data_IF_408594251443
#
_entry.id   IF_408594251443
#
_cell.length_a   1.000
_cell.length_b   1.000
_cell.length_c   1.000
_cell.angle_alpha   90.00
_cell.angle_beta   90.00
_cell.angle_gamma   90.00
#
_symmetry.space_group_name_H-M   'P 1'
#
loop_
_entity.id
_entity.type
_entity.pdbx_description
1 polymer ?
#
# COMPACT_ATOMS: atom_id res chain seq x y z
N UNK A 1 5.68 -1.46 -26.31
CA UNK A 1 6.79 -2.74 -25.09
C UNK A 1 6.57 -3.55 -25.19
N UNK A 2 7.53 -4.44 -24.98
CA UNK A 2 8.27 -6.06 -25.30
C UNK A 2 6.98 -6.42 -24.28
N UNK A 3 6.09 -7.37 -24.39
CA UNK A 3 5.77 -8.07 -23.99
C UNK A 3 6.29 -8.87 -22.56
N UNK A 4 7.64 -9.43 -22.94
CA UNK A 4 8.39 -9.88 -22.06
C UNK A 4 8.95 -8.81 -21.30
N UNK A 5 9.22 -7.57 -21.41
CA UNK A 5 9.81 -6.84 -20.13
C UNK A 5 8.59 -6.51 -19.26
N UNK A 6 7.17 -6.58 -19.48
CA UNK A 6 6.28 -6.89 -18.84
C UNK A 6 6.20 -7.66 -17.61
N UNK A 7 6.66 -8.78 -18.95
CA UNK A 7 6.27 -10.50 -18.03
C UNK A 7 7.80 -10.34 -16.96
N UNK A 8 8.61 -9.77 -17.42
CA UNK A 8 10.38 -10.06 -16.48
C UNK A 8 9.38 -9.28 -15.18
N UNK A 9 9.20 -8.06 -15.13
CA UNK A 9 8.92 -7.55 -13.94
C UNK A 9 7.93 -8.17 -13.24
N UNK A 10 6.68 -8.55 -13.51
CA UNK A 10 5.55 -9.87 -12.96
C UNK A 10 6.08 -10.43 -12.64
N UNK A 11 6.86 -11.64 -12.54
CA UNK A 11 7.89 -12.90 -12.92
C UNK A 11 8.68 -12.72 -11.94
N UNK A 12 9.14 -11.10 -11.54
CA UNK A 12 9.77 -11.06 -10.45
C UNK A 12 9.05 -9.83 -8.90
N UNK A 13 7.96 -10.94 -8.27
CA UNK A 13 7.25 -9.96 -7.49
C UNK A 13 8.92 -9.69 -6.28
N UNK A 14 8.38 -8.99 -5.49
CA UNK A 14 9.18 -8.17 -4.22
C UNK A 14 8.48 -8.92 -3.01
N UNK A 15 8.87 -9.74 -2.43
CA UNK A 15 8.38 -9.84 -0.86
C UNK A 15 9.04 -9.72 -0.12
N UNK A 16 8.76 -8.71 1.10
CA UNK A 16 9.78 -8.56 2.03
C UNK A 16 9.68 -9.24 3.01
N UNK A 17 10.37 -10.04 3.46
CA UNK A 17 10.10 -10.93 4.28
C UNK A 17 10.77 -10.40 5.70
N UNK A 18 12.04 -9.67 5.60
CA UNK A 18 12.74 -9.11 6.60
C UNK A 18 11.76 -8.01 7.55
N UNK A 19 12.13 -8.48 9.03
CA UNK A 19 10.88 -8.11 10.14
C UNK A 19 9.78 -7.79 9.77
N UNK A 20 9.17 -8.67 9.42
CA UNK A 20 7.60 -8.81 8.75
C UNK A 20 7.45 -9.64 10.40
N UNK A 21 6.72 -9.64 10.70
CA UNK A 21 5.82 -9.96 12.40
C UNK A 21 4.25 -10.25 11.99
N UNK A 22 3.86 -9.80 11.30
CA UNK A 22 2.19 -10.34 11.20
C UNK A 22 2.03 -11.04 10.08
N UNK A 23 0.88 -11.14 9.73
CA UNK A 23 0.06 -12.02 8.99
C UNK A 23 0.32 -11.21 7.27
N UNK A 24 0.55 -9.92 7.07
CA UNK A 24 0.38 -9.51 6.37
C UNK A 24 0.98 -10.60 4.88
N UNK A 25 0.70 -10.60 4.07
CA UNK A 25 1.47 -11.42 2.64
C UNK A 25 2.01 -10.06 1.70
N UNK A 26 1.00 -8.99 1.63
CA UNK A 26 1.24 -7.39 0.23
C UNK A 26 1.84 -6.31 1.54
N UNK A 27 2.96 -5.77 0.95
CA UNK A 27 3.55 -4.96 1.25
C UNK A 27 4.04 -3.92 0.25
N UNK A 28 3.68 -2.37 0.37
CA UNK A 28 4.06 -1.67 -0.29
C UNK A 28 5.12 -0.60 -0.10
N UNK A 29 6.08 -0.10 0.20
CA UNK A 29 6.85 0.60 0.67
C UNK A 29 7.00 1.72 0.19
N UNK A 30 6.56 2.87 0.51
CA UNK A 30 6.40 3.77 0.06
C UNK A 30 6.33 5.48 0.95
N UNK A 31 6.21 6.66 0.65
CA UNK A 31 5.88 8.04 1.31
C UNK A 31 4.63 8.42 1.80
N UNK A 32 4.30 8.39 2.56
CA UNK A 32 3.11 9.17 2.86
C UNK A 32 2.94 10.77 1.92
N UNK A 33 1.80 10.66 1.14
CA UNK A 33 1.71 11.69 0.50
C UNK A 33 0.30 12.76 1.08
N UNK A 34 -0.41 12.64 2.29
CA UNK A 34 -1.68 13.24 2.54
C UNK A 34 -1.67 12.28 3.92
N UNK A 35 -2.27 12.79 5.08
CA UNK A 35 -2.95 13.09 6.34
C UNK A 35 -4.04 13.47 6.68
N UNK A 36 -5.68 12.61 6.32
CA UNK A 36 -6.76 13.64 6.45
C UNK A 36 -7.44 13.27 8.27
N UNK A 37 -7.57 13.71 8.69
CA UNK A 37 -8.41 13.73 10.00
C UNK A 37 -10.11 14.12 10.12
N UNK A 38 -10.63 12.72 11.06
CA UNK A 38 -11.76 12.99 10.96
C UNK A 38 -12.35 12.40 12.14
N UNK A 39 -12.58 13.53 12.92
CA UNK A 39 -13.23 12.27 14.03
C UNK A 39 -12.46 11.66 15.04
N UNK A 40 -12.31 10.41 15.04
CA UNK A 40 -11.57 9.53 15.72
C UNK A 40 -10.39 8.63 14.41
N UNK A 41 -11.29 9.04 12.78
CA UNK A 41 -10.53 8.30 11.77
C UNK A 41 -9.38 9.21 11.11
N UNK A 42 -8.59 8.87 10.58
CA UNK A 42 -8.11 9.01 9.55
C UNK A 42 -7.54 8.71 8.43
N UNK A 43 -7.71 9.39 7.13
CA UNK A 43 -7.07 8.58 6.03
C UNK A 43 -5.64 9.18 5.67
N UNK A 44 -4.96 7.86 5.25
CA UNK A 44 -3.62 8.38 4.50
C UNK A 44 -3.51 7.65 3.45
N UNK A 45 -2.87 8.70 2.88
CA UNK A 45 -2.38 8.11 1.32
C UNK A 45 -1.16 7.70 1.45
N UNK A 46 -0.57 6.69 0.88
CA UNK A 46 0.98 6.67 0.69
C UNK A 46 1.39 6.31 -1.17
N UNK A 47 2.71 6.77 -1.30
CA UNK A 47 2.81 6.72 -2.94
C UNK A 47 3.38 5.40 -2.52
N UNK A 48 3.41 4.67 -3.30
CA UNK A 48 4.10 3.15 -3.39
C UNK A 48 4.19 3.40 -4.89
N UNK A 49 5.76 3.35 -5.38
CA UNK A 49 5.86 3.32 -6.96
C UNK A 49 4.47 4.60 -7.77
N UNK A 50 4.33 3.67 -8.99
CA UNK A 50 3.15 4.01 -9.52
C UNK A 50 1.99 3.98 -9.07
N UNK A 51 1.98 3.35 -7.63
CA UNK A 51 0.25 3.28 -7.04
C UNK A 51 0.24 4.41 -5.55
N UNK A 52 -1.15 4.60 -5.79
CA UNK A 52 -1.47 5.58 -4.39
C UNK A 52 -2.14 4.48 -3.84
N UNK A 53 -1.85 4.38 -2.34
CA UNK A 53 -2.51 3.42 -1.05
C UNK A 53 -3.24 4.04 -0.64
N UNK A 54 -4.52 3.91 -0.22
CA UNK A 54 -5.17 4.63 0.78
C UNK A 54 -5.76 3.66 2.05
N UNK A 55 -5.24 4.17 3.16
CA UNK A 55 -5.19 3.75 4.61
C UNK A 55 -6.29 3.91 5.35
N UNK A 56 -7.23 3.70 5.88
CA UNK A 56 -8.36 4.23 6.95
C UNK A 56 -7.94 3.98 7.98
N UNK A 57 -7.36 4.69 8.90
CA UNK A 57 -6.50 4.17 10.37
C UNK A 57 -7.43 5.30 11.37
N UNK A 58 -6.87 4.75 12.58
CA UNK A 58 -7.52 5.66 13.57
C UNK A 58 -6.45 6.68 13.63
N UNK A 59 -6.59 7.78 14.43
CA UNK A 59 -5.89 8.65 14.84
C UNK A 59 -4.83 8.44 15.47
N UNK A 60 -4.91 7.88 16.46
CA UNK A 60 -3.95 7.25 17.81
C UNK A 60 -3.32 6.69 16.77
N UNK A 61 -3.35 5.86 15.80
CA UNK A 61 -2.44 5.30 15.41
C UNK A 61 -1.42 6.34 14.33
N UNK A 62 -2.22 7.27 13.68
CA UNK A 62 -1.26 8.19 12.77
C UNK A 62 -0.19 8.97 13.82
N UNK A 63 -0.57 8.93 14.98
CA UNK A 63 0.34 10.02 15.94
C UNK A 63 1.22 8.54 16.74
N UNK A 64 0.87 7.51 16.99
CA UNK A 64 1.78 6.42 17.40
C UNK A 64 2.65 6.10 16.27
N UNK A 65 2.70 6.04 14.55
CA UNK A 65 3.08 5.76 13.83
C UNK A 65 4.07 7.13 13.45
N UNK A 66 3.92 7.68 13.67
CA UNK A 66 4.81 9.37 13.46
C UNK A 66 3.71 9.53 11.84
N UNK A 67 3.11 9.33 11.45
CA UNK A 67 2.69 9.46 10.27
C UNK A 67 2.75 11.05 9.80
N UNK A 68 2.91 11.34 8.65
CA UNK A 68 3.00 12.91 8.10
C UNK A 68 3.58 12.91 6.64
N UNK A 69 2.73 14.01 5.65
CA UNK A 69 3.10 14.07 4.43
C UNK A 69 4.78 13.87 4.72
N UNK A 70 5.74 13.49 3.79
CA UNK A 70 7.07 12.68 3.19
C UNK A 70 7.91 11.93 4.20
N UNK A 71 6.60 11.27 5.39
CA UNK A 71 7.38 10.17 6.07
C UNK A 71 7.47 8.74 5.15
N UNK A 72 8.73 8.12 5.46
CA UNK A 72 8.41 6.72 4.69
C UNK A 72 7.79 5.76 5.14
N UNK A 73 6.49 5.26 4.70
CA UNK A 73 5.96 4.40 5.27
C UNK A 73 5.55 3.26 4.39
N UNK A 74 4.73 2.18 4.79
CA UNK A 74 4.54 0.76 4.09
C UNK A 74 3.00 0.19 4.45
N UNK A 75 2.40 0.54 3.16
CA UNK A 75 1.52 -0.32 3.42
C UNK A 75 1.16 -2.00 3.14
N UNK A 76 0.29 -2.10 4.28
CA UNK A 76 0.61 -3.69 4.51
C UNK A 76 -0.71 -4.01 4.13
N UNK A 77 -1.48 -5.05 3.40
CA UNK A 77 -2.84 -5.81 3.53
C UNK A 77 -2.42 -7.34 3.70
N UNK A 78 -3.38 -7.87 4.46
CA UNK A 78 -3.69 -9.22 4.83
C UNK A 78 -4.11 -9.32 3.11
N UNK A 79 -3.56 -11.20 3.16
CA UNK A 79 -4.06 -11.55 1.54
C UNK A 79 -5.96 -12.06 1.58
N UNK A 80 -6.18 -12.29 2.76
CA UNK A 80 -7.62 -12.80 3.35
C UNK A 80 -8.34 -11.13 2.95
N UNK A 81 -7.52 -9.86 2.78
CA UNK A 81 -8.64 -9.08 2.55
C UNK A 81 -8.37 -8.32 1.31
N UNK A 82 -7.87 -8.57 0.48
CA UNK A 82 -7.23 -8.58 -1.17
C UNK A 82 -8.52 -8.96 -2.00
N UNK A 83 -8.92 -8.09 -2.48
CA UNK A 83 -10.11 -8.38 -3.71
C UNK A 83 -9.48 -8.31 -5.25
N UNK A 84 -10.25 -8.79 -6.15
CA UNK A 84 -9.90 -8.97 -6.89
C UNK A 84 -10.96 -9.10 -8.57
N UNK A 85 -10.76 -8.46 -8.89
CA UNK A 85 -11.98 -7.74 -10.45
C UNK A 85 -10.89 -7.50 -11.51
N UNK A 86 -11.64 -8.29 -12.42
CA UNK A 86 -10.98 -8.24 -14.08
C UNK A 86 -10.83 -7.19 -14.71
N UNK A 87 -9.69 -6.53 -15.79
CA UNK A 87 -10.12 -5.56 -16.06
C UNK A 87 -11.22 -5.60 -17.27
N UNK A 88 -12.29 -4.29 -17.04
CA UNK A 88 -13.21 -5.10 -18.12
C UNK A 88 -13.00 -4.01 -19.01
N UNK A 89 -12.74 -4.32 -20.09
CA UNK A 89 -12.73 -3.86 -21.61
C UNK A 89 -14.08 -3.62 -21.87
N UNK A 90 -14.43 -2.15 -22.08
CA UNK A 90 -15.54 -1.65 -21.77
C UNK A 90 -16.43 -2.65 -23.36
N UNK A 91 -17.54 -2.21 -23.41
CA UNK A 91 -17.78 -3.10 -25.19
C UNK A 91 -17.14 -2.32 -26.18
#
# INVERSE_FOLDING_TARGET
MPAEEVARLAARPQRHRTGSRGSARNRFPGIVRSVETDGVMALVEIEAGPFLVTAAITRDSVSELGLAPGVAATATVKATSVMVETAKEGP
#
